data_IF_702107429676
#
_entry.id   IF_702107429676
#
_cell.length_a   1.000
_cell.length_b   1.000
_cell.length_c   1.000
_cell.angle_alpha   90.00
_cell.angle_beta   90.00
_cell.angle_gamma   90.00
#
_symmetry.space_group_name_H-M   'P 1'
#
loop_
_entity.id
_entity.type
_entity.pdbx_description
1 polymer ?
#
# COMPACT_ATOMS: atom_id res chain seq x y z
N UNK A 1 -6.84 -12.37 -0.09
CA UNK A 1 -5.97 -12.22 -1.49
C UNK A 1 -6.54 -11.58 -2.08
N UNK A 2 -5.71 -10.12 -2.62
CA UNK A 2 -6.03 -9.03 -3.30
C UNK A 2 -5.97 -10.16 -4.61
N UNK A 3 -7.75 -9.09 -4.86
CA UNK A 3 -8.34 -9.46 -6.48
C UNK A 3 -8.15 -8.50 -7.36
N UNK A 4 -7.08 -8.34 -8.19
CA UNK A 4 -6.49 -7.17 -9.20
C UNK A 4 -7.66 -7.33 -10.19
N UNK A 5 -8.16 -6.05 -10.92
CA UNK A 5 -8.83 -5.95 -11.57
C UNK A 5 -8.06 -6.43 -13.16
N UNK A 6 -8.93 -7.45 -14.23
CA UNK A 6 -7.90 -8.10 -15.12
C UNK A 6 -6.23 -8.19 -14.41
N UNK A 7 -6.06 -9.04 -13.53
CA UNK A 7 -4.84 -9.11 -12.80
C UNK A 7 -3.57 -7.81 -12.81
N UNK A 8 -4.70 -6.40 -13.01
CA UNK A 8 -3.43 -5.29 -13.27
C UNK A 8 -3.84 -4.53 -12.04
N UNK A 9 -4.80 -4.21 -11.45
CA UNK A 9 -4.95 -3.05 -10.34
C UNK A 9 -5.92 -3.52 -9.48
N UNK A 10 -6.02 -2.87 -8.30
CA UNK A 10 -6.54 -3.02 -7.01
C UNK A 10 -6.12 -1.74 -6.13
N UNK A 11 -7.41 -1.06 -5.59
CA UNK A 11 -7.76 0.53 -4.86
C UNK A 11 -7.46 0.22 -3.55
N UNK A 12 -6.11 0.73 -2.77
CA UNK A 12 -6.61 0.78 -1.32
C UNK A 12 -7.04 1.58 -0.90
N UNK A 13 -7.94 1.52 0.25
CA UNK A 13 -8.92 2.69 0.75
C UNK A 13 -9.31 2.67 2.41
N UNK A 14 -9.56 3.01 3.13
CA UNK A 14 -9.78 2.89 4.58
C UNK A 14 -10.87 3.05 4.75
N UNK A 15 -11.93 2.39 5.62
CA UNK A 15 -13.17 1.82 6.04
C UNK A 15 -13.21 2.47 7.47
N UNK A 16 -14.74 3.06 7.86
CA UNK A 16 -14.75 3.62 9.09
C UNK A 16 -14.91 2.20 10.29
N UNK A 17 -16.06 1.79 9.56
CA UNK A 17 -16.04 0.52 10.02
C UNK A 17 -16.41 -0.81 9.16
N UNK A 18 -16.73 -2.15 9.88
CA UNK A 18 -16.74 -3.28 9.41
C UNK A 18 -18.41 -3.17 7.86
N UNK A 19 -19.51 -2.31 8.18
CA UNK A 19 -20.88 -1.88 7.79
C UNK A 19 -19.90 -1.21 6.13
N UNK A 20 -19.36 0.22 6.59
CA UNK A 20 -18.67 0.72 5.44
C UNK A 20 -17.27 0.21 4.60
N UNK A 21 -17.02 -1.35 5.31
CA UNK A 21 -15.69 -1.82 4.05
C UNK A 21 -17.09 -3.27 3.25
N UNK A 22 -18.13 -3.28 3.82
CA UNK A 22 -18.76 -4.42 3.36
C UNK A 22 -19.24 -3.46 1.40
N UNK A 23 -19.78 -2.13 1.79
CA UNK A 23 -20.19 -1.30 1.08
C UNK A 23 -18.96 -0.62 0.15
N UNK A 24 -17.96 -0.58 0.49
CA UNK A 24 -16.54 -0.15 -0.47
C UNK A 24 -16.53 -1.27 -0.89
N UNK A 25 -16.17 -2.80 -0.73
CA UNK A 25 -15.63 -4.09 -1.36
C UNK A 25 -16.86 -4.32 -2.35
N UNK A 26 -18.32 -3.98 -2.50
CA UNK A 26 -19.17 -4.27 -3.21
C UNK A 26 -19.13 -2.73 -4.51
N UNK A 27 -18.96 -1.51 -3.96
CA UNK A 27 -18.88 -0.75 -4.59
C UNK A 27 -17.30 -0.88 -5.69
N UNK A 28 -16.15 -1.14 -5.25
CA UNK A 28 -15.31 -1.55 -5.81
C UNK A 28 -15.40 -2.63 -6.72
N UNK A 29 -16.55 -3.81 -7.10
CA UNK A 29 -16.96 -4.92 -7.25
C UNK A 29 -15.76 -6.01 -6.92
N UNK A 30 -15.49 -6.11 -5.64
CA UNK A 30 -14.22 -6.96 -4.99
C UNK A 30 -12.89 -6.32 -5.08
N UNK A 31 -12.44 -5.55 -5.80
CA UNK A 31 -10.88 -5.42 -6.26
C UNK A 31 -10.50 -3.88 -5.28
N UNK A 32 -11.50 -4.15 -4.16
CA UNK A 32 -10.58 -2.93 -3.29
C UNK A 32 -9.85 -3.85 -2.31
N UNK A 33 -9.11 -3.37 -1.66
CA UNK A 33 -7.82 -3.80 -0.70
C UNK A 33 -8.23 -2.58 0.68
N UNK A 34 -8.83 -3.05 1.91
CA UNK A 34 -9.18 -2.09 2.99
C UNK A 34 -7.91 -2.09 3.95
N UNK A 35 -7.55 -1.18 4.22
CA UNK A 35 -6.80 -0.86 5.06
C UNK A 35 -7.57 -0.65 6.50
N UNK A 36 -6.62 -1.45 7.72
CA UNK A 36 -6.78 -1.16 9.25
C UNK A 36 -5.62 -0.63 9.60
N UNK A 37 -5.98 0.34 10.19
CA UNK A 37 -4.38 0.68 10.54
C UNK A 37 -3.67 -0.09 12.31
N UNK A 38 -2.96 -0.23 12.18
CA UNK A 38 -2.16 -0.53 13.49
C UNK A 38 -2.38 0.51 14.40
N UNK A 39 -2.01 2.06 14.30
CA UNK A 39 -1.79 2.61 15.31
C UNK A 39 -3.29 3.21 15.96
N UNK A 40 -4.14 2.31 15.11
CA UNK A 40 -5.54 2.55 16.17
C UNK A 40 -5.44 0.93 17.48
N UNK A 41 -4.57 0.32 17.27
CA UNK A 41 -4.32 -0.56 18.31
C UNK A 41 -3.68 -0.36 19.29
N UNK A 42 -3.63 -0.76 20.77
CA UNK A 42 -2.89 -0.49 21.95
C UNK A 42 -2.45 -1.80 22.25
N UNK A 43 -2.44 -2.52 21.60
CA UNK A 43 -1.26 -4.08 21.60
C UNK A 43 -1.88 -4.91 20.32
N UNK A 44 -0.76 -5.71 19.97
CA UNK A 44 -0.82 -6.76 18.89
C UNK A 44 -1.94 -7.77 19.47
N UNK A 45 -2.41 -8.22 20.58
CA UNK A 45 -3.43 -8.94 20.62
C UNK A 45 -4.78 -8.51 20.09
N UNK A 46 -4.83 -7.00 20.62
CA UNK A 46 -5.95 -6.03 20.19
C UNK A 46 -6.26 -6.25 18.53
N UNK A 47 -4.97 -5.91 18.09
CA UNK A 47 -4.83 -5.52 16.39
C UNK A 47 -5.49 -7.17 15.86
N UNK A 48 -4.91 -8.13 16.32
CA UNK A 48 -5.26 -9.89 15.95
C UNK A 48 -6.43 -10.01 16.16
N UNK A 49 -7.50 -9.89 17.41
CA UNK A 49 -8.77 -9.81 17.32
C UNK A 49 -9.49 -9.44 16.61
N UNK A 50 -9.19 -7.88 16.09
CA UNK A 50 -10.15 -6.64 15.78
C UNK A 50 -9.88 -6.95 14.14
N UNK A 51 -8.65 -7.38 13.39
CA UNK A 51 -8.07 -7.60 11.70
C UNK A 51 -8.78 -8.82 11.48
N UNK A 52 -8.75 -9.97 12.38
CA UNK A 52 -9.72 -11.46 12.54
C UNK A 52 -11.38 -10.69 12.10
N UNK A 53 -11.95 -10.13 12.58
CA UNK A 53 -13.19 -10.01 12.88
C UNK A 53 -13.69 -9.53 10.99
N UNK A 54 -12.87 -8.10 10.93
CA UNK A 54 -12.75 -7.80 9.80
C UNK A 54 -12.52 -8.16 8.43
N UNK A 55 -11.77 -9.48 8.59
CA UNK A 55 -11.57 -10.73 7.53
C UNK A 55 -12.79 -11.46 7.90
N UNK A 56 -12.85 -11.94 8.50
CA UNK A 56 -14.83 -12.42 8.53
C UNK A 56 -15.77 -12.19 7.37
N UNK A 57 -15.58 -10.82 7.23
CA UNK A 57 -16.53 -9.88 6.64
C UNK A 57 -16.46 -9.70 5.19
N UNK A 58 -15.14 -9.66 5.30
CA UNK A 58 -14.49 -9.01 3.75
C UNK A 58 -12.82 -9.71 3.65
N UNK A 59 -13.03 -9.78 1.96
CA UNK A 59 -11.89 -10.70 1.41
C UNK A 59 -10.59 -10.36 1.62
N UNK A 60 -10.60 -9.16 1.53
CA UNK A 60 -9.17 -8.34 1.18
C UNK A 60 -8.85 -7.57 2.33
N UNK A 61 -7.98 -7.69 3.39
CA UNK A 61 -8.01 -6.85 4.24
C UNK A 61 -6.30 -6.45 4.15
N UNK A 62 -5.90 -5.03 4.50
CA UNK A 62 -4.15 -4.87 4.66
C UNK A 62 -3.95 -4.09 6.13
N UNK A 63 -3.19 -4.83 6.84
CA UNK A 63 -2.38 -4.32 8.05
C UNK A 63 -1.74 -3.11 7.34
N UNK A 64 -2.34 -2.00 7.95
CA UNK A 64 -1.43 -0.21 7.55
C UNK A 64 -0.34 -0.14 8.87
N UNK A 65 0.16 0.89 8.56
CA UNK A 65 0.87 1.71 9.71
C UNK A 65 0.13 2.48 10.15
N UNK A 66 -0.25 3.69 9.65
CA UNK A 66 -0.99 4.85 10.05
C UNK A 66 0.10 5.90 9.47
N UNK A 67 -0.13 6.19 8.31
CA UNK A 67 0.68 7.72 7.83
C UNK A 67 2.00 7.42 7.72
N UNK A 68 2.83 6.03 7.14
CA UNK A 68 3.82 5.52 7.26
C UNK A 68 5.00 5.86 8.32
N UNK A 69 4.03 5.80 10.02
CA UNK A 69 4.41 5.64 10.98
C UNK A 69 5.70 4.74 11.70
N UNK A 70 6.62 4.60 11.68
CA UNK A 70 7.58 3.91 11.29
C UNK A 70 7.61 3.16 12.97
N UNK A 71 7.44 3.88 13.82
CA UNK A 71 6.90 3.01 14.97
C UNK A 71 5.60 1.97 15.21
N UNK A 72 4.81 1.62 14.02
CA UNK A 72 4.37 0.97 14.06
C UNK A 72 4.57 -0.30 13.59
N UNK A 73 5.70 -0.57 12.53
CA UNK A 73 6.45 -1.47 12.04
C UNK A 73 6.44 -2.95 12.98
N UNK A 74 6.99 -2.98 14.11
CA UNK A 74 6.09 -4.09 14.63
C UNK A 74 4.92 -4.55 15.13
N UNK A 75 4.12 -3.61 15.31
CA UNK A 75 3.15 -4.57 15.45
C UNK A 75 2.10 -4.62 14.43
N UNK A 76 2.12 -4.17 13.31
CA UNK A 76 1.87 -4.52 12.44
C UNK A 76 2.03 -5.68 11.80
N UNK A 77 3.64 -5.83 11.51
CA UNK A 77 4.44 -7.23 11.14
C UNK A 77 3.72 -8.26 12.08
N UNK A 78 3.73 -8.47 13.43
CA UNK A 78 3.32 -9.04 14.16
C UNK A 78 1.64 -9.66 14.40
N UNK A 79 0.64 -8.79 13.91
CA UNK A 79 -0.48 -8.95 13.58
C UNK A 79 -0.25 -9.31 12.50
N UNK A 80 -0.08 -9.00 11.23
CA UNK A 80 0.06 -10.04 10.05
C UNK A 80 0.58 -11.22 10.23
N UNK A 81 1.70 -11.51 11.00
CA UNK A 81 1.98 -13.35 11.26
C UNK A 81 0.94 -13.95 11.26
N UNK A 82 0.13 -13.09 12.77
CA UNK A 82 -0.99 -13.98 13.35
C UNK A 82 -2.26 -13.93 12.58
N UNK A 83 -2.66 -13.28 11.68
CA UNK A 83 -3.76 -13.23 11.22
C UNK A 83 -3.97 -13.40 9.84
N UNK A 84 -2.49 -13.53 9.42
CA UNK A 84 -2.24 -13.44 7.46
C UNK A 84 -3.21 -12.65 6.35
N UNK A 85 -2.93 -11.61 6.66
CA UNK A 85 -3.85 -10.70 5.75
C UNK A 85 -3.56 -11.06 4.32
N UNK A 86 -4.70 -10.47 3.38
CA UNK A 86 -4.37 -10.28 2.33
C UNK A 86 -2.87 -9.67 1.90
N UNK A 87 -2.76 -8.10 2.79
CA UNK A 87 -1.54 -6.94 2.52
C UNK A 87 -0.97 -6.98 3.77
N UNK A 88 0.28 -6.33 3.65
CA UNK A 88 0.76 -5.50 5.34
C UNK A 88 1.53 -4.24 4.93
N UNK A 89 1.76 -3.38 5.44
CA UNK A 89 2.69 -2.39 4.92
C UNK A 89 4.18 -2.21 6.68
N UNK A 90 5.11 -1.99 5.51
CA UNK A 90 5.72 -2.06 5.94
C UNK A 90 7.18 -0.34 5.92
N UNK A 91 7.86 -0.55 7.07
CA UNK A 91 8.66 0.74 6.76
C UNK A 91 10.08 -0.21 5.77
N UNK A 92 11.13 0.69 4.98
CA UNK A 92 11.68 0.07 3.98
C UNK A 92 12.65 -1.31 4.74
N UNK A 93 13.14 -0.90 6.14
CA UNK A 93 14.27 -1.72 6.90
C UNK A 93 12.92 -2.86 7.05
N UNK A 94 12.10 -2.61 7.76
CA UNK A 94 11.13 -3.34 8.39
C UNK A 94 10.54 -4.58 7.69
N UNK A 95 10.24 -4.49 6.21
CA UNK A 95 9.71 -5.60 5.24
C UNK A 95 10.68 -6.80 5.65
N UNK A 96 11.72 -6.80 6.06
CA UNK A 96 12.37 -7.66 5.91
C UNK A 96 12.26 -8.81 7.42
N UNK A 97 12.08 -7.80 8.07
CA UNK A 97 11.30 -8.32 9.73
C UNK A 97 10.34 -9.06 9.10
N UNK A 98 9.11 -8.50 8.76
CA UNK A 98 8.03 -8.78 8.23
C UNK A 98 8.24 -9.88 7.55
N UNK A 99 8.42 -10.11 6.47
CA UNK A 99 9.15 -11.50 5.40
C UNK A 99 9.18 -12.51 6.41
N UNK A 100 10.26 -12.37 7.44
CA UNK A 100 10.17 -13.23 8.13
C UNK A 100 9.33 -13.98 9.26
N UNK A 101 9.02 -13.13 9.60
CA UNK A 101 7.96 -13.62 10.37
C UNK A 101 6.93 -13.93 10.17
N UNK A 102 5.89 -13.16 8.58
CA UNK A 102 5.03 -14.43 8.08
C UNK A 102 5.83 -15.64 7.33
N UNK A 103 6.68 -15.56 7.20
CA UNK A 103 7.49 -17.23 6.46
C UNK A 103 7.56 -18.13 8.08
N UNK A 104 8.18 -17.59 9.29
CA UNK A 104 7.95 -18.83 10.03
C UNK A 104 6.71 -19.08 10.97
N UNK A 105 5.47 -18.29 10.27
CA UNK A 105 4.12 -18.87 10.30
C UNK A 105 3.35 -19.26 9.23
N UNK A 106 4.08 -19.70 8.68
CA UNK A 106 3.17 -19.78 6.95
C UNK A 106 2.30 -18.81 6.63
N UNK A 107 2.44 -17.46 6.44
CA UNK A 107 1.77 -16.50 6.10
C UNK A 107 2.32 -15.80 4.86
N UNK A 108 3.52 -16.77 3.70
CA UNK A 108 4.25 -16.58 2.66
C UNK A 108 3.07 -15.40 2.01
N UNK A 109 1.74 -15.89 1.63
CA UNK A 109 0.67 -15.78 0.80
C UNK A 109 0.97 -13.81 0.89
N UNK A 110 0.55 -13.36 1.94
CA UNK A 110 0.53 -12.01 2.29
C UNK A 110 1.53 -11.21 1.06
N UNK A 111 1.14 -10.26 1.01
CA UNK A 111 1.91 -9.34 0.25
C UNK A 111 2.85 -8.22 1.13
N UNK A 112 3.75 -8.19 1.09
CA UNK A 112 4.63 -6.88 1.87
C UNK A 112 5.14 -5.88 1.02
N UNK A 113 5.04 -4.88 1.45
CA UNK A 113 5.32 -3.79 0.65
C UNK A 113 6.58 -3.11 1.68
N UNK A 114 7.49 -2.24 1.17
CA UNK A 114 8.64 -1.57 1.84
C UNK A 114 8.38 -0.02 1.27
N UNK A 115 8.58 0.48 1.96
CA UNK A 115 8.21 2.11 2.20
C UNK A 115 9.23 2.79 1.40
N UNK A 116 9.60 3.44 0.66
CA UNK A 116 10.42 4.37 -0.10
C UNK A 116 9.83 5.92 0.03
N UNK A 117 10.37 6.99 -0.11
CA UNK A 117 9.89 8.32 -0.08
C UNK A 117 11.08 9.00 -1.48
N UNK A 118 10.31 10.00 -2.14
CA UNK A 118 10.48 11.09 -2.80
C UNK A 118 12.08 11.65 -2.09
N UNK A 119 12.68 11.69 -3.24
CA UNK A 119 14.39 11.74 -3.03
C UNK A 119 14.39 13.21 -3.82
N UNK A 120 13.46 13.90 -4.50
CA UNK A 120 13.66 15.50 -5.58
C UNK A 120 14.48 14.48 -6.90
N UNK A 121 14.49 13.70 -6.85
CA UNK A 121 15.66 13.85 -8.12
C UNK A 121 14.84 12.11 -8.52
N UNK A 122 14.54 12.01 -10.04
CA UNK A 122 13.97 11.11 -10.64
C UNK A 122 14.84 10.12 -10.98
N UNK A 123 14.88 8.76 -10.59
CA UNK A 123 15.27 7.57 -10.80
C UNK A 123 15.92 7.24 -9.46
N UNK A 124 16.04 8.25 -8.27
CA UNK A 124 16.65 7.76 -6.99
C UNK A 124 15.44 8.58 -5.84
N UNK A 125 15.42 6.86 -4.88
CA UNK A 125 14.51 6.98 -3.99
C UNK A 125 14.96 7.10 -2.24
N UNK A 126 14.34 7.91 -1.40
CA UNK A 126 14.89 7.93 0.28
C UNK A 126 14.48 6.70 0.59
N UNK A 127 15.11 5.72 1.46
CA UNK A 127 15.30 4.31 1.99
C UNK A 127 15.03 4.57 3.57
N UNK A 128 15.18 5.66 3.99
CA UNK A 128 15.47 6.04 5.31
C UNK A 128 14.19 5.94 5.89
N UNK A 129 13.35 5.08 6.00
CA UNK A 129 11.81 5.25 6.53
C UNK A 129 11.64 4.19 7.82
N UNK A 130 11.96 3.93 8.27
CA UNK A 130 12.92 3.27 9.48
C UNK A 130 12.41 4.08 10.62
N UNK A 131 12.17 3.55 11.96
CA UNK A 131 12.29 4.11 13.29
C UNK A 131 13.63 5.32 13.54
N UNK A 132 14.55 4.94 13.55
CA UNK A 132 16.17 5.38 13.62
C UNK A 132 16.54 6.32 12.24
N UNK A 133 16.35 5.50 11.18
CA UNK A 133 16.83 5.95 10.33
C UNK A 133 16.08 7.38 9.86
N UNK A 134 14.71 7.65 9.86
CA UNK A 134 13.97 8.65 9.41
C UNK A 134 14.26 9.77 10.61
N UNK A 135 15.21 9.73 11.42
CA UNK A 135 15.50 10.75 12.35
C UNK A 135 16.99 11.34 11.18
N UNK A 136 17.72 10.72 10.98
CA UNK A 136 19.12 10.71 10.97
C UNK A 136 19.00 11.59 8.80
N UNK A 137 20.34 11.59 8.54
CA UNK A 137 20.49 12.05 7.53
C UNK A 137 20.24 10.76 6.63
N UNK A 138 19.50 11.49 5.41
CA UNK A 138 18.78 10.96 4.76
C UNK A 138 19.48 9.90 3.58
N UNK A 139 19.22 8.61 3.65
CA UNK A 139 20.02 7.31 2.93
C UNK A 139 19.24 7.67 1.78
N UNK A 140 19.93 8.33 0.49
CA UNK A 140 19.32 8.35 -1.24
C UNK A 140 19.76 7.50 -1.64
N UNK A 141 19.11 6.15 -2.73
CA UNK A 141 19.87 5.51 -3.69
C UNK A 141 18.78 5.20 -4.82
N UNK A 142 19.62 4.96 -5.48
CA UNK A 142 19.06 4.68 -7.25
C UNK A 142 17.53 3.50 -6.92
N UNK A 143 16.92 3.92 -7.85
CA UNK A 143 15.29 3.02 -7.56
C UNK A 143 15.89 1.62 -7.98
N UNK A 144 16.78 1.26 -8.58
CA UNK A 144 17.26 -0.34 -9.20
C UNK A 144 17.94 -0.75 -7.57
N UNK A 145 18.48 -0.01 -6.94
CA UNK A 145 19.44 -0.73 -5.55
C UNK A 145 18.17 -0.81 -4.93
N UNK A 146 17.20 0.17 -5.10
CA UNK A 146 16.14 0.12 -3.68
C UNK A 146 15.34 -1.26 -4.12
N UNK A 147 14.97 -1.07 -5.11
CA UNK A 147 14.10 -2.47 -5.92
C UNK A 147 14.65 -3.93 -5.44
N UNK A 148 16.28 -3.68 -5.58
CA UNK A 148 17.09 -5.27 -5.22
C UNK A 148 17.07 -5.44 -4.00
N UNK A 149 17.43 -4.45 -3.54
CA UNK A 149 17.60 -4.38 -1.46
C UNK A 149 15.68 -4.76 -1.16
N UNK A 150 14.76 -4.51 -1.74
CA UNK A 150 13.50 -5.03 -1.31
C UNK A 150 13.06 -6.42 -1.89
N UNK A 151 13.92 -6.79 -3.12
CA UNK A 151 13.46 -8.61 -3.23
C UNK A 151 14.98 -9.44 -2.21
N UNK A 152 15.90 -8.75 -2.03
CA UNK A 152 16.72 -9.31 -0.98
C UNK A 152 15.71 -9.72 0.40
N UNK A 153 15.21 -8.55 1.06
CA UNK A 153 14.24 -8.15 2.43
C UNK A 153 12.91 -9.06 2.19
N UNK A 154 12.84 -9.47 0.91
CA UNK A 154 11.60 -10.71 0.44
C UNK A 154 9.81 -9.76 0.57
N UNK A 155 10.04 -8.63 -0.10
CA UNK A 155 9.19 -7.29 -0.49
C UNK A 155 8.94 -7.67 -1.39
N UNK A 156 7.21 -7.50 -1.93
CA UNK A 156 6.84 -7.87 -2.94
C UNK A 156 6.18 -6.69 -3.76
N UNK A 157 6.47 -5.74 -2.71
CA UNK A 157 5.93 -4.32 -3.53
C UNK A 157 6.53 -2.78 -3.18
N UNK A 158 7.03 -2.01 -3.88
CA UNK A 158 7.68 -0.74 -3.27
C UNK A 158 6.69 0.37 -3.30
N UNK A 159 6.36 1.17 -2.29
CA UNK A 159 5.13 2.24 -1.55
C UNK A 159 6.03 3.19 -1.89
N UNK A 160 5.49 3.93 -2.36
CA UNK A 160 5.98 5.69 -2.66
C UNK A 160 5.24 6.77 -2.05
N UNK A 161 5.64 7.10 -1.21
CA UNK A 161 4.85 7.80 -0.02
C UNK A 161 6.09 8.87 0.59
N UNK A 162 5.21 10.27 0.87
CA UNK A 162 4.62 11.36 0.52
C UNK A 162 4.39 11.36 -0.94
N UNK A 163 3.69 11.19 -1.86
CA UNK A 163 3.91 11.45 -3.25
C UNK A 163 3.54 13.08 -3.40
N UNK A 164 2.53 13.68 -2.39
CA UNK A 164 1.80 14.47 -2.47
C UNK A 164 1.18 14.73 -3.97
N UNK A 165 0.23 13.58 -4.50
CA UNK A 165 0.05 13.60 -5.70
C UNK A 165 0.15 13.79 -6.80
N UNK A 166 0.12 14.61 -7.86
CA UNK A 166 1.32 14.88 -8.73
C UNK A 166 2.52 15.55 -9.03
N UNK A 167 2.78 16.09 -7.42
CA UNK A 167 4.26 16.84 -7.39
C UNK A 167 5.44 15.85 -7.89
N UNK A 168 5.25 14.30 -7.31
CA UNK A 168 6.70 13.39 -7.79
C UNK A 168 6.21 12.41 -8.78
N UNK A 169 5.54 12.94 -10.01
CA UNK A 169 5.10 12.13 -11.18
C UNK A 169 6.12 11.48 -12.07
N UNK A 170 7.26 12.47 -12.24
CA UNK A 170 8.38 12.28 -12.74
C UNK A 170 9.44 11.10 -11.77
N UNK A 171 9.67 11.06 -10.56
CA UNK A 171 9.87 10.01 -9.40
C UNK A 171 8.94 8.86 -9.36
N UNK A 172 7.85 8.77 -9.43
CA UNK A 172 6.90 7.79 -9.83
C UNK A 172 6.80 6.82 -10.96
N UNK A 173 7.33 7.30 -12.12
CA UNK A 173 7.17 7.03 -13.19
C UNK A 173 9.34 5.81 -12.99
N UNK A 174 9.86 6.68 -12.90
CA UNK A 174 11.20 5.91 -12.63
C UNK A 174 11.29 4.99 -11.79
N UNK A 175 11.25 4.70 -10.68
CA UNK A 175 10.66 3.96 -10.06
C UNK A 175 9.49 2.87 -10.07
N UNK A 176 8.66 3.36 -10.70
CA UNK A 176 7.57 2.29 -11.46
C UNK A 176 8.30 1.26 -12.89
N UNK A 177 9.45 1.90 -13.57
CA UNK A 177 10.08 1.67 -14.65
C UNK A 177 11.70 0.91 -13.81
N UNK A 178 12.40 1.30 -12.84
CA UNK A 178 13.09 0.37 -11.86
C UNK A 178 12.10 -0.80 -11.97
N UNK A 179 10.76 -1.18 -11.64
CA UNK A 179 10.17 -2.22 -10.19
C UNK A 179 9.96 -3.25 -11.56
N UNK A 180 9.77 -2.45 -13.05
CA UNK A 180 9.40 -3.23 -14.25
C UNK A 180 10.14 -4.19 -14.24
N UNK A 181 11.94 -3.11 -14.75
CA UNK A 181 12.91 -3.56 -14.91
C UNK A 181 13.50 -4.66 -14.75
N UNK A 182 13.25 -4.71 -13.05
CA UNK A 182 13.90 -6.05 -11.97
C UNK A 182 12.94 -6.72 -11.86
N UNK A 183 11.73 -6.41 -12.38
CA UNK A 183 10.98 -8.06 -12.18
C UNK A 183 10.25 -7.80 -10.97
N UNK A 184 10.09 -6.66 -10.55
CA UNK A 184 9.15 -6.76 -8.99
C UNK A 184 7.82 -5.86 -9.66
N UNK A 185 6.52 -6.88 -9.53
CA UNK A 185 5.43 -6.84 -10.15
C UNK A 185 4.23 -5.91 -9.29
N UNK A 186 4.40 -5.51 -8.37
CA UNK A 186 3.45 -4.95 -7.53
C UNK A 186 4.40 -2.69 -7.25
N UNK A 187 3.62 -2.29 -7.55
CA UNK A 187 4.01 -0.55 -7.16
C UNK A 187 3.10 0.06 -6.50
N UNK A 188 3.07 0.70 -5.16
CA UNK A 188 1.93 1.24 -4.51
C UNK A 188 1.71 2.83 -4.45
N UNK A 189 2.00 3.72 -5.38
CA UNK A 189 1.80 4.66 -5.35
C UNK A 189 0.93 5.58 -4.16
N UNK A 190 1.42 6.62 -3.48
CA UNK A 190 0.70 7.10 -2.11
C UNK A 190 0.80 8.32 -2.00
N UNK A 191 -0.43 9.02 -1.08
CA UNK A 191 -0.11 10.37 -0.77
C UNK A 191 -0.60 11.21 -2.00
N UNK A 192 -1.80 12.22 -1.46
CA UNK A 192 -2.10 13.43 -1.91
C UNK A 192 -2.85 12.52 -3.20
N UNK A 193 -3.52 11.55 -3.10
CA UNK A 193 -4.66 11.04 -4.59
C UNK A 193 -5.82 11.09 -4.32
N UNK A 194 -6.52 11.84 -5.34
CA UNK A 194 -7.76 12.17 -5.16
C UNK A 194 -8.25 11.87 -6.48
N UNK A 195 -9.54 12.07 -6.46
CA UNK A 195 -10.93 11.76 -7.64
C UNK A 195 -9.82 12.37 -9.48
N UNK A 196 -9.27 14.05 -9.17
CA UNK A 196 -9.04 14.53 -10.20
C UNK A 196 -7.27 13.87 -10.40
N UNK A 197 -6.86 13.56 -9.89
CA UNK A 197 -5.30 13.00 -10.31
C UNK A 197 -5.21 11.45 -10.40
N UNK A 198 -5.72 10.61 -9.72
CA UNK A 198 -6.15 9.08 -9.95
C UNK A 198 -5.90 8.77 -11.13
N UNK A 199 -6.36 9.12 -12.56
CA UNK A 199 -6.08 8.80 -13.31
C UNK A 199 -4.79 8.79 -14.19
N UNK A 200 -4.61 10.14 -14.24
CA UNK A 200 -2.59 10.79 -14.18
C UNK A 200 -1.90 9.64 -13.70
N UNK A 201 -2.18 9.34 -12.16
CA UNK A 201 -1.00 8.61 -11.30
C UNK A 201 -1.20 7.17 -11.90
N UNK A 202 -2.25 6.39 -12.04
CA UNK A 202 -2.44 5.56 -12.40
C UNK A 202 -2.12 5.22 -14.06
N UNK A 203 -1.83 5.69 -14.95
CA UNK A 203 -1.94 5.66 -16.00
C UNK A 203 -0.01 6.12 -16.30
N UNK A 204 0.71 6.77 -15.94
CA UNK A 204 2.22 6.62 -15.91
C UNK A 204 2.23 5.48 -14.38
N UNK A 205 2.08 4.70 -14.17
CA UNK A 205 2.73 3.45 -13.96
C UNK A 205 2.22 2.59 -14.77
N UNK A 206 1.14 2.35 -15.07
CA UNK A 206 0.51 1.47 -16.50
C UNK A 206 1.55 1.27 -17.66
N UNK A 207 2.08 2.40 -18.12
CA UNK A 207 2.92 3.11 -19.00
C UNK A 207 4.39 3.00 -18.81
N UNK A 208 4.67 2.66 -17.31
CA UNK A 208 5.87 2.79 -16.96
C UNK A 208 5.76 1.25 -17.19
N UNK A 209 4.81 0.09 -17.45
CA UNK A 209 5.31 -1.64 -17.59
C UNK A 209 5.06 -1.82 -16.74
N UNK A 210 5.07 -1.79 -15.12
CA UNK A 210 5.04 -2.45 -14.18
C UNK A 210 3.61 -3.04 -14.51
N UNK A 211 3.77 -4.78 -13.56
CA UNK A 211 2.65 -5.61 -13.65
C UNK A 211 1.17 -5.07 -13.15
N UNK A 212 1.34 -4.80 -11.63
CA UNK A 212 0.29 -4.59 -10.78
C UNK A 212 0.43 -3.28 -10.43
N UNK A 213 -0.71 -2.62 -10.48
CA UNK A 213 -0.30 -1.13 -9.17
C UNK A 213 -1.95 -1.43 -8.55
N UNK A 214 -1.36 -0.48 -7.03
CA UNK A 214 -2.32 -0.52 -5.92
C UNK A 214 -2.38 0.54 -5.45
N UNK A 215 -2.96 1.83 -5.90
CA UNK A 215 -2.99 3.08 -5.20
C UNK A 215 -3.54 3.10 -3.83
N UNK A 216 -2.97 3.55 -3.02
CA UNK A 216 -4.12 3.99 -1.53
C UNK A 216 -4.53 5.13 -2.12
N UNK A 217 -5.58 5.50 -1.64
CA UNK A 217 -6.90 6.99 -2.03
C UNK A 217 -7.43 7.04 -0.55
N UNK A 218 -6.98 7.46 0.13
CA UNK A 218 -7.91 7.44 1.73
C UNK A 218 -8.49 8.88 2.22
N UNK A 219 -7.83 10.33 2.10
CA UNK A 219 -8.17 11.58 2.91
C UNK A 219 -9.86 12.00 2.25
N UNK A 220 -9.18 11.77 0.73
CA UNK A 220 -9.74 12.76 -0.56
C UNK A 220 -10.95 11.95 -0.46
N UNK A 221 -11.38 10.88 -0.01
CA UNK A 221 -12.96 10.01 -0.22
C UNK A 221 -13.58 9.46 1.03
N UNK A 222 -12.87 10.13 1.88
CA UNK A 222 -13.40 9.90 3.56
C UNK A 222 -14.48 11.55 3.47
N UNK A 223 -15.32 11.15 4.04
CA UNK A 223 -16.76 11.83 4.34
C UNK A 223 -16.24 12.59 5.77
N UNK A 224 -15.77 14.05 5.81
CA UNK A 224 -15.32 14.54 7.20
C UNK A 224 -16.35 14.42 8.00
N UNK A 225 -17.61 14.61 7.75
CA UNK A 225 -18.53 14.47 8.87
C UNK A 225 -19.02 12.78 9.26
N UNK A 226 -19.18 11.95 8.50
CA UNK A 226 -19.64 10.48 8.84
C UNK A 226 -18.72 9.60 9.43
N UNK A 227 -17.23 10.02 8.76
CA UNK A 227 -16.19 9.48 8.62
C UNK A 227 -16.16 8.39 7.99
N UNK A 228 -16.88 8.01 7.32
CA UNK A 228 -17.38 6.66 6.05
C UNK A 228 -16.48 6.87 4.68
N UNK A 229 -15.70 6.18 4.06
CA UNK A 229 -15.14 6.42 2.84
C UNK A 229 -16.32 6.45 1.85
N UNK A 230 -16.42 7.27 0.72
CA UNK A 230 -17.56 7.59 0.34
C UNK A 230 -17.62 6.48 -1.00
N UNK A 231 -18.75 5.38 -0.59
CA UNK A 231 -19.10 4.23 -1.84
C UNK A 231 -19.10 4.74 -3.06
N UNK A 232 -19.73 6.21 -3.40
CA UNK A 232 -19.77 6.66 -4.47
C UNK A 232 -18.32 6.63 -5.25
N UNK A 233 -17.49 7.17 -4.80
CA UNK A 233 -16.31 7.39 -4.55
C UNK A 233 -15.22 6.42 -5.20
N UNK A 234 -15.56 5.54 -4.52
CA UNK A 234 -14.96 4.40 -4.83
C UNK A 234 -14.94 3.95 -6.07
N UNK A 235 -16.84 3.54 -6.12
CA UNK A 235 -16.99 3.25 -7.53
C UNK A 235 -16.82 3.81 -9.16
N UNK A 236 -16.27 5.16 -8.54
CA UNK A 236 -15.49 6.52 -9.43
C UNK A 236 -14.43 5.96 -9.74
N UNK A 237 -13.53 5.35 -9.09
CA UNK A 237 -12.21 5.22 -8.96
C UNK A 237 -12.12 4.13 -9.79
N UNK A 238 -12.78 2.57 -9.81
CA UNK A 238 -13.20 2.05 -10.03
C UNK A 238 -13.73 2.08 -11.65
N UNK A 239 -14.81 3.21 -12.09
CA UNK A 239 -14.85 3.05 -13.61
C UNK A 239 -13.38 3.59 -14.58
N UNK A 240 -12.72 4.40 -13.53
CA UNK A 240 -11.03 4.79 -14.36
C UNK A 240 -10.50 3.95 -13.81
N UNK A 241 -10.18 2.75 -13.02
CA UNK A 241 -9.63 1.67 -13.34
C UNK A 241 -10.23 1.13 -15.19
N UNK A 242 -11.16 0.74 -15.36
CA UNK A 242 -12.26 0.18 -15.95
C UNK A 242 -11.34 1.12 -17.84
N UNK A 243 -11.66 1.99 -17.60
CA UNK A 243 -11.46 2.71 -18.99
C UNK A 243 -10.07 2.81 -19.06
N UNK A 244 -8.90 2.84 -18.08
CA UNK A 244 -7.31 2.50 -18.33
C UNK A 244 -6.89 1.00 -18.74
N UNK A 245 -7.39 0.14 -17.59
CA UNK A 245 -7.05 -1.41 -18.12
C UNK A 245 -8.11 -2.04 -18.93
N UNK A 246 -7.77 -1.79 -20.20
CA UNK A 246 -8.44 -2.94 -21.32
C UNK A 246 -7.77 -3.82 -21.89
#
# INVERSE_FOLDING_TARGET
RINFYRQRVAINVLAKDIANAREIHEAAEGHAVIGVLSAQFTSVEQGVAEVRRWMAEVPSISVGLGAGDPAQFYKAAMIAAQVHPAHVNQTFTGSGFAAGALAATGGQQTFINALVSPSDTPGEVRISTGVRSAQGIPAQVSCDAAVRMMQDMGAHAAKFFPMGGEKSLAELKALAQSAAENGMTLIEPTGGIDLDNFALILQTCLQAGVAQIMPHVYSSIIDPQSGNTRPQDVHALMNIVKELVD
#
